data_IF_169090811980
#
_entry.id   IF_169090811980
#
_cell.length_a   1.000
_cell.length_b   1.000
_cell.length_c   1.000
_cell.angle_alpha   90.00
_cell.angle_beta   90.00
_cell.angle_gamma   90.00
#
_symmetry.space_group_name_H-M   'P 1'
#
loop_
_entity.id
_entity.type
_entity.pdbx_description
1 polymer ?
#
# COMPACT_ATOMS: atom_id res chain seq x y z
N UNK A 1 27.36 -26.67 -30.75
CA UNK A 1 26.10 -26.00 -30.14
C UNK A 1 26.09 -25.07 -30.06
N UNK A 2 25.50 -23.82 -31.55
CA UNK A 2 25.67 -22.52 -31.43
C UNK A 2 24.82 -21.69 -30.29
N UNK A 3 25.44 -20.73 -29.64
CA UNK A 3 24.97 -19.72 -28.21
C UNK A 3 23.68 -19.43 -28.87
N UNK A 4 23.47 -19.34 -29.96
CA UNK A 4 22.38 -18.93 -30.91
C UNK A 4 20.94 -19.53 -30.30
N UNK A 5 21.37 -20.68 -30.28
CA UNK A 5 20.28 -21.70 -29.27
C UNK A 5 19.58 -21.38 -28.09
N UNK A 6 20.10 -20.85 -27.37
CA UNK A 6 19.97 -20.68 -25.56
C UNK A 6 19.21 -19.13 -25.56
N UNK A 7 19.57 -18.13 -26.66
CA UNK A 7 18.70 -16.63 -25.99
C UNK A 7 17.28 -17.16 -26.79
N UNK A 8 17.10 -17.97 -27.45
CA UNK A 8 15.54 -18.41 -27.96
C UNK A 8 14.69 -19.11 -27.33
N UNK A 9 15.43 -19.61 -26.39
CA UNK A 9 14.62 -20.20 -25.12
C UNK A 9 14.08 -19.95 -23.90
N UNK A 10 15.14 -18.29 -23.65
CA UNK A 10 14.73 -17.28 -23.05
C UNK A 10 13.94 -16.27 -23.83
N UNK A 11 13.57 -15.81 -24.49
CA UNK A 11 12.95 -15.14 -25.44
C UNK A 11 11.53 -15.72 -25.60
N UNK A 12 11.28 -17.18 -25.82
CA UNK A 12 10.24 -17.76 -26.08
C UNK A 12 9.46 -18.22 -24.84
N UNK A 13 10.25 -17.63 -23.23
CA UNK A 13 9.24 -18.32 -22.06
C UNK A 13 8.94 -16.63 -21.99
N UNK A 14 9.32 -15.41 -22.59
CA UNK A 14 8.99 -14.30 -22.16
C UNK A 14 7.70 -13.91 -23.05
N UNK A 15 7.38 -14.84 -24.34
CA UNK A 15 6.49 -14.18 -25.01
C UNK A 15 5.08 -14.98 -25.79
N UNK A 16 5.00 -16.37 -25.40
CA UNK A 16 4.36 -17.38 -25.82
C UNK A 16 3.31 -18.00 -24.68
N UNK A 17 2.12 -17.31 -24.97
CA UNK A 17 1.31 -18.35 -24.13
C UNK A 17 0.74 -17.61 -22.35
N UNK A 18 -0.14 -16.78 -22.68
CA UNK A 18 -1.21 -16.41 -22.03
C UNK A 18 -2.51 -17.43 -22.12
N UNK A 19 -1.95 -18.71 -22.31
CA UNK A 19 -2.88 -20.08 -22.08
C UNK A 19 -3.85 -19.80 -20.46
N UNK A 20 -5.29 -19.70 -20.93
CA UNK A 20 -6.22 -20.29 -19.90
C UNK A 20 -6.10 -21.12 -18.89
N UNK A 21 -4.81 -21.82 -19.01
CA UNK A 21 -4.22 -22.54 -17.52
C UNK A 21 -3.96 -21.47 -16.48
N UNK A 22 -2.80 -20.50 -16.80
CA UNK A 22 -2.54 -19.43 -15.46
C UNK A 22 -3.56 -18.88 -14.60
N UNK A 23 -4.75 -18.18 -15.47
CA UNK A 23 -5.90 -17.87 -15.36
C UNK A 23 -6.72 -18.54 -14.14
N UNK A 24 -6.40 -19.85 -14.25
CA UNK A 24 -7.43 -20.62 -13.58
C UNK A 24 -6.75 -20.21 -12.15
N UNK A 25 -5.34 -21.02 -11.82
CA UNK A 25 -4.84 -21.03 -10.87
C UNK A 25 -5.12 -20.06 -9.56
N UNK A 26 -4.55 -18.48 -10.84
CA UNK A 26 -4.68 -16.96 -9.85
C UNK A 26 -6.07 -16.75 -9.68
N UNK A 27 -7.14 -17.03 -10.32
CA UNK A 27 -8.66 -17.36 -9.75
C UNK A 27 -9.05 -17.81 -8.87
N UNK A 28 -8.21 -19.47 -8.55
CA UNK A 28 -8.82 -20.13 -7.86
C UNK A 28 -8.16 -19.87 -6.34
N UNK A 29 -6.94 -19.21 -6.47
CA UNK A 29 -6.11 -18.85 -5.30
C UNK A 29 -6.60 -17.35 -4.58
N UNK A 30 -7.30 -16.17 -5.53
CA UNK A 30 -8.18 -15.18 -5.33
C UNK A 30 -9.17 -15.95 -4.60
N UNK A 31 -9.91 -16.94 -4.98
CA UNK A 31 -11.17 -17.19 -4.77
C UNK A 31 -11.06 -17.96 -3.16
N UNK A 32 -10.38 -18.90 -2.62
CA UNK A 32 -9.48 -19.36 -1.46
C UNK A 32 -9.31 -17.85 -0.35
N UNK A 33 -8.37 -17.36 -0.52
CA UNK A 33 -8.17 -16.12 -0.33
C UNK A 33 -9.36 -15.46 0.21
N UNK A 34 -10.40 -14.88 -0.75
CA UNK A 34 -11.50 -13.93 -0.54
C UNK A 34 -12.08 -15.11 0.84
N UNK A 35 -12.55 -16.15 0.22
CA UNK A 35 -13.24 -17.15 1.19
C UNK A 35 -13.26 -16.87 2.80
N UNK A 36 -11.18 -17.31 2.56
CA UNK A 36 -10.96 -17.17 4.51
C UNK A 36 -11.26 -15.84 4.91
N UNK A 37 -11.18 -14.26 4.11
CA UNK A 37 -11.44 -13.16 4.78
C UNK A 37 -13.29 -13.19 5.07
N UNK A 38 -13.86 -13.90 4.43
CA UNK A 38 -15.57 -13.62 4.83
C UNK A 38 -15.35 -13.94 6.34
N UNK A 39 -15.52 -14.92 6.88
CA UNK A 39 -15.34 -15.12 8.29
C UNK A 39 -14.45 -14.07 9.05
N UNK A 40 -13.72 -13.01 8.94
CA UNK A 40 -13.59 -12.31 9.59
C UNK A 40 -14.70 -10.68 9.33
N UNK A 41 -15.19 -10.16 10.76
CA UNK A 41 -15.82 -8.78 10.48
C UNK A 41 -14.86 -7.77 10.42
N UNK A 42 -14.68 -7.12 9.41
CA UNK A 42 -14.00 -5.92 8.75
C UNK A 42 -14.20 -4.75 9.34
N UNK A 43 -15.57 -4.77 10.28
CA UNK A 43 -15.81 -3.62 10.69
C UNK A 43 -17.16 -3.90 11.79
N UNK A 44 -16.39 -3.59 13.22
CA UNK A 44 -16.59 -4.22 14.40
C UNK A 44 -17.81 -2.71 15.57
N UNK A 45 -18.34 -1.69 14.98
CA UNK A 45 -19.56 -0.87 15.67
C UNK A 45 -20.08 -0.17 15.04
N UNK A 46 -19.46 0.88 13.79
CA UNK A 46 -20.58 1.55 13.16
C UNK A 46 -19.83 2.52 11.34
N UNK A 47 -20.47 3.23 11.15
CA UNK A 47 -20.10 3.82 10.22
C UNK A 47 -19.10 4.76 10.56
N UNK A 48 -18.77 5.75 11.72
CA UNK A 48 -18.09 6.39 11.81
C UNK A 48 -18.90 7.54 11.88
N UNK A 49 -18.04 8.97 12.36
CA UNK A 49 -18.63 10.10 12.54
C UNK A 49 -19.45 11.07 11.45
N UNK A 50 -20.09 11.33 10.90
CA UNK A 50 -20.43 12.26 9.57
C UNK A 50 -19.73 13.05 9.49
N UNK A 51 -18.98 14.08 10.57
CA UNK A 51 -18.26 14.67 10.30
C UNK A 51 -16.99 14.14 9.16
N UNK A 52 -16.26 13.28 9.63
CA UNK A 52 -15.51 12.45 8.75
C UNK A 52 -15.48 12.38 7.51
N UNK A 53 -16.96 12.04 7.44
CA UNK A 53 -17.19 11.89 5.52
C UNK A 53 -17.07 13.13 4.94
N UNK A 54 -17.92 13.81 5.98
CA UNK A 54 -17.66 15.55 4.92
C UNK A 54 -16.40 15.88 4.33
N UNK A 55 -15.84 16.22 5.78
CA UNK A 55 -14.07 16.18 5.41
C UNK A 55 -13.33 15.48 4.45
N UNK A 56 -13.58 14.11 4.27
CA UNK A 56 -12.69 13.30 3.28
C UNK A 56 -13.45 13.47 2.11
N UNK A 57 -14.72 14.05 2.03
CA UNK A 57 -15.02 14.44 0.55
C UNK A 57 -15.03 15.71 0.40
N UNK A 58 -14.84 16.80 1.06
CA UNK A 58 -14.23 18.20 0.78
C UNK A 58 -12.77 17.81 0.18
N UNK A 59 -11.69 16.74 1.38
CA UNK A 59 -10.50 16.83 0.62
C UNK A 59 -10.54 16.25 -0.94
N UNK A 60 -11.14 15.33 -0.86
CA UNK A 60 -11.14 14.62 -2.36
C UNK A 60 -11.68 15.59 -3.20
N UNK A 61 -12.88 16.43 -3.18
CA UNK A 61 -12.59 17.22 -4.39
C UNK A 61 -12.03 18.40 -4.66
N UNK A 62 -11.40 18.96 -3.34
CA UNK A 62 -10.59 20.22 -3.32
C UNK A 62 -9.45 19.99 -3.76
N UNK A 63 -8.72 18.49 -3.24
CA UNK A 63 -7.75 18.17 -3.44
C UNK A 63 -7.15 17.03 -4.40
N UNK A 64 -8.15 15.85 -3.99
CA UNK A 64 -7.62 14.61 -5.04
C UNK A 64 -7.50 14.76 -6.29
N UNK A 65 -8.74 15.28 -6.22
CA UNK A 65 -9.33 15.19 -7.57
C UNK A 65 -8.91 15.71 -8.86
N UNK A 66 -8.47 17.25 -8.24
CA UNK A 66 -7.39 17.80 -8.70
C UNK A 66 -5.94 17.90 -8.61
N UNK A 67 -5.54 16.49 -7.99
CA UNK A 67 -4.11 16.25 -8.06
C UNK A 67 -2.92 17.35 -7.47
N UNK A 68 -3.78 17.99 -5.95
CA UNK A 68 -3.20 18.67 -5.63
C UNK A 68 -2.68 18.15 -4.43
N UNK A 69 -2.68 17.05 -3.91
CA UNK A 69 -2.09 15.86 -2.47
C UNK A 69 -0.76 16.39 -2.35
N UNK A 70 0.27 16.37 -3.59
CA UNK A 70 1.60 16.59 -3.26
C UNK A 70 1.92 17.98 -3.00
N UNK A 71 1.60 19.13 -3.74
CA UNK A 71 1.40 20.16 -2.92
C UNK A 71 0.91 20.78 -1.68
N UNK A 72 0.47 20.02 -1.48
CA UNK A 72 -0.49 20.22 -0.31
C UNK A 72 0.50 19.75 0.94
N UNK A 73 1.09 18.40 0.35
CA UNK A 73 2.22 17.61 1.21
C UNK A 73 3.77 18.80 1.38
N UNK A 74 4.26 19.34 0.25
CA UNK A 74 5.21 19.95 0.24
C UNK A 74 4.97 21.16 1.23
N UNK A 75 3.75 21.97 1.53
CA UNK A 75 3.73 22.89 2.38
C UNK A 75 3.50 22.67 3.66
N UNK A 76 2.98 21.28 3.96
CA UNK A 76 3.17 20.84 5.64
C UNK A 76 4.76 20.59 6.36
N UNK A 77 5.75 20.76 5.45
CA UNK A 77 7.10 20.37 5.88
C UNK A 77 7.24 20.16 7.20
N UNK A 78 6.66 18.94 6.47
CA UNK A 78 6.55 17.15 7.65
C UNK A 78 8.02 16.73 7.24
N UNK A 79 8.75 16.25 9.08
CA UNK A 79 9.96 15.90 9.36
C UNK A 79 10.12 14.10 9.09
N UNK A 80 11.51 13.73 8.20
CA UNK A 80 11.94 12.21 8.65
C UNK A 80 12.40 12.07 9.74
N UNK A 81 12.02 11.48 10.30
CA UNK A 81 12.42 10.70 11.79
C UNK A 81 13.33 9.42 11.29
N UNK A 82 14.63 9.43 11.04
CA UNK A 82 15.56 7.87 10.92
C UNK A 82 15.82 7.28 12.36
N UNK A 83 14.94 6.24 13.01
CA UNK A 83 15.13 5.50 13.80
C UNK A 83 16.38 4.72 14.21
N UNK A 84 16.41 4.20 13.00
CA UNK A 84 17.29 3.16 13.13
C UNK A 84 17.91 2.78 11.40
N UNK A 85 19.75 2.69 11.38
CA UNK A 85 20.50 2.70 10.26
C UNK A 85 21.16 1.76 10.09
N UNK A 86 21.43 0.55 9.16
CA UNK A 86 22.69 -0.03 9.08
C UNK A 86 22.49 -0.53 7.60
N UNK A 87 23.91 -0.90 6.92
CA UNK A 87 24.39 -1.06 5.88
C UNK A 87 25.05 -1.97 6.06
N UNK A 88 24.85 -3.77 5.56
CA UNK A 88 25.73 -4.81 5.15
C UNK A 88 25.40 -5.23 4.14
N UNK A 89 26.20 -6.04 3.44
CA UNK A 89 27.04 -6.42 2.42
C UNK A 89 26.11 -5.52 0.92
N UNK A 90 26.20 -4.36 0.81
CA UNK A 90 25.61 -3.28 0.18
C UNK A 90 24.42 -3.53 0.28
N UNK A 91 23.71 -3.68 1.08
CA UNK A 91 21.90 -3.18 1.55
C UNK A 91 22.07 -2.27 2.67
N UNK A 92 21.12 -1.39 2.29
CA UNK A 92 21.28 0.21 3.20
C UNK A 92 19.54 -0.59 4.19
N UNK A 93 19.66 -1.03 5.09
CA UNK A 93 18.46 -0.78 5.71
C UNK A 93 18.16 -0.15 6.93
N UNK A 94 16.96 0.78 6.65
CA UNK A 94 16.07 2.04 7.39
C UNK A 94 14.96 1.74 7.81
N UNK A 95 15.07 1.97 9.23
CA UNK A 95 13.77 2.28 10.11
C UNK A 95 13.59 3.76 10.04
N UNK A 96 12.17 4.33 9.77
CA UNK A 96 11.52 5.32 10.22
C UNK A 96 10.27 5.80 10.63
N UNK A 97 10.26 7.26 10.96
CA UNK A 97 8.71 7.60 10.99
C UNK A 97 8.64 9.20 10.58
N UNK A 98 7.03 9.35 10.41
CA UNK A 98 7.21 10.26 10.01
C UNK A 98 5.52 10.79 10.55
N UNK A 99 5.19 12.42 10.97
CA UNK A 99 3.43 12.46 11.24
C UNK A 99 3.03 12.50 10.03
N UNK A 100 2.07 11.74 9.39
CA UNK A 100 1.56 11.52 8.65
C UNK A 100 0.84 12.82 8.30
N UNK A 101 0.97 13.55 7.01
CA UNK A 101 0.24 14.39 6.07
C UNK A 101 -1.27 14.55 6.46
N UNK A 102 -1.60 13.93 6.19
CA UNK A 102 -2.58 13.55 6.57
C UNK A 102 -3.22 14.00 8.02
N UNK A 103 -2.67 13.62 9.10
CA UNK A 103 -3.12 13.55 10.49
C UNK A 103 -2.87 14.67 10.92
N UNK A 104 -1.70 15.93 9.73
CA UNK A 104 -1.82 17.19 9.93
C UNK A 104 -2.56 17.72 9.59
N UNK A 105 -3.15 17.94 8.36
CA UNK A 105 -4.81 18.17 7.99
C UNK A 105 -6.13 17.90 9.01
N UNK A 106 -5.79 16.74 9.20
CA UNK A 106 -7.08 16.19 9.85
C UNK A 106 -6.82 15.39 10.97
N UNK A 107 -6.51 16.13 11.89
CA UNK A 107 -5.91 15.68 13.49
C UNK A 107 -7.11 14.88 13.98
N UNK A 108 -8.25 14.73 13.92
CA UNK A 108 -9.33 14.11 14.68
C UNK A 108 -9.34 12.54 13.75
N UNK A 109 -9.02 12.61 12.70
CA UNK A 109 -8.98 11.33 11.94
C UNK A 109 -8.14 10.16 11.78
N UNK A 110 -7.17 10.74 12.56
CA UNK A 110 -5.72 9.74 12.77
C UNK A 110 -4.87 10.31 14.18
N UNK A 111 -5.90 10.28 15.51
CA UNK A 111 -5.35 10.16 16.85
C UNK A 111 -4.32 9.86 17.21
N UNK A 112 -3.83 9.89 18.62
CA UNK A 112 -2.83 8.98 19.56
C UNK A 112 -1.54 8.34 18.41
N UNK A 113 -1.40 7.26 18.60
CA UNK A 113 -1.04 6.42 18.12
C UNK A 113 -0.83 6.57 16.61
N UNK A 114 -1.90 6.72 15.58
CA UNK A 114 -2.22 6.01 14.11
C UNK A 114 -1.51 7.48 13.65
N UNK A 115 -1.29 8.50 14.04
CA UNK A 115 -0.55 9.71 13.34
C UNK A 115 0.58 9.81 13.22
N UNK A 116 1.41 8.12 13.70
CA UNK A 116 2.52 8.13 13.12
C UNK A 116 3.26 6.85 12.13
N UNK A 117 3.40 7.37 10.76
CA UNK A 117 3.61 6.75 9.97
C UNK A 117 5.00 5.88 10.09
N UNK A 118 4.82 4.90 10.39
CA UNK A 118 6.17 3.97 10.20
C UNK A 118 6.59 3.12 9.13
N UNK A 119 8.02 3.12 8.67
CA UNK A 119 8.45 2.28 7.54
C UNK A 119 9.76 1.78 7.50
N UNK A 120 9.79 0.99 7.20
CA UNK A 120 11.51 0.12 7.24
C UNK A 120 11.38 0.03 5.09
N UNK A 121 12.89 0.56 5.32
CA UNK A 121 13.68 0.17 4.07
C UNK A 121 14.15 -0.98 3.81
N UNK A 122 14.58 -1.18 2.36
CA UNK A 122 15.61 -2.07 2.25
C UNK A 122 16.02 -1.82 0.85
N UNK A 123 17.48 -1.16 0.66
CA UNK A 123 17.70 -0.29 -0.42
C UNK A 123 19.19 -0.38 -0.70
N UNK A 124 19.63 -0.68 -2.01
CA UNK A 124 20.85 -0.84 -2.48
C UNK A 124 21.76 0.36 -2.27
N UNK A 125 23.19 0.21 -1.40
CA UNK A 125 23.86 1.11 -0.79
C UNK A 125 24.74 1.38 -2.23
N UNK A 126 24.58 0.96 -3.03
CA UNK A 126 25.23 1.53 -4.49
C UNK A 126 24.13 1.98 -5.41
N UNK A 127 24.61 2.96 -5.90
CA UNK A 127 23.91 3.82 -6.47
C UNK A 127 22.65 3.58 -7.06
N UNK A 128 21.70 4.46 -6.91
CA UNK A 128 20.58 4.28 -7.83
C UNK A 128 19.40 3.48 -8.65
N UNK A 129 19.34 2.52 -8.16
CA UNK A 129 18.17 1.72 -8.79
C UNK A 129 16.60 1.70 -8.18
N UNK A 130 15.77 1.67 -9.15
CA UNK A 130 14.16 1.79 -8.77
C UNK A 130 13.68 1.22 -7.09
N UNK A 131 12.66 1.80 -6.75
CA UNK A 131 12.24 1.93 -5.54
C UNK A 131 11.10 1.65 -5.71
N UNK A 132 10.25 0.31 -4.84
CA UNK A 132 9.04 -0.15 -4.82
C UNK A 132 8.27 0.04 -3.63
N UNK A 133 7.08 1.24 -3.24
CA UNK A 133 6.59 0.75 -1.64
C UNK A 133 5.26 -0.09 -2.18
N UNK A 134 5.95 -1.01 -0.87
CA UNK A 134 4.52 -2.07 -0.28
C UNK A 134 3.62 -1.37 0.63
N UNK A 135 2.18 -1.27 0.04
CA UNK A 135 1.31 -1.11 1.60
C UNK A 135 0.46 -2.34 1.80
N UNK A 136 0.37 -2.98 2.97
CA UNK A 136 0.62 -3.45 4.05
C UNK A 136 -1.41 -4.31 3.37
N UNK A 137 -1.92 -5.34 3.06
CA UNK A 137 -2.62 -6.00 2.96
C UNK A 137 -3.49 -6.85 4.34
N UNK A 138 -5.23 -7.02 4.13
CA UNK A 138 -5.53 -6.91 5.42
C UNK A 138 -4.40 -8.22 6.54
N UNK A 139 -4.64 -8.03 7.78
CA UNK A 139 -3.77 -8.78 8.43
C UNK A 139 -2.63 -8.37 9.12
N UNK A 140 -1.94 -7.96 7.65
CA UNK A 140 -0.45 -7.68 7.73
C UNK A 140 0.46 -6.42 8.69
N UNK A 141 -0.05 -6.61 9.84
CA UNK A 141 0.76 -6.19 10.83
C UNK A 141 2.09 -6.05 11.05
N UNK A 142 2.80 -7.19 10.23
CA UNK A 142 4.42 -6.98 10.70
C UNK A 142 4.69 -6.64 9.26
N UNK A 143 6.04 -6.59 9.24
CA UNK A 143 6.99 -5.87 7.99
C UNK A 143 6.93 -7.80 7.01
N UNK A 144 7.16 -8.51 7.56
CA UNK A 144 7.37 -10.07 7.54
C UNK A 144 7.16 -10.60 6.25
N UNK A 145 5.69 -10.58 5.60
CA UNK A 145 5.09 -11.05 4.66
C UNK A 145 5.40 -10.11 3.62
N UNK A 146 5.83 -8.76 3.37
CA UNK A 146 6.66 -8.39 2.37
C UNK A 146 7.67 -8.18 2.05
N UNK A 147 8.52 -8.27 3.27
CA UNK A 147 9.76 -8.93 3.22
C UNK A 147 10.14 -10.44 2.49
N UNK A 148 9.94 -10.96 3.19
CA UNK A 148 9.93 -12.25 2.05
C UNK A 148 8.90 -12.11 0.85
N UNK A 149 7.87 -11.43 0.95
CA UNK A 149 7.17 -11.96 -0.49
C UNK A 149 7.57 -10.88 -1.23
N UNK A 150 8.29 -9.71 -1.66
CA UNK A 150 8.65 -8.57 -2.03
C UNK A 150 10.26 -8.70 -2.27
N UNK A 151 10.63 -7.72 -0.98
CA UNK A 151 11.45 -7.01 -1.18
C UNK A 151 13.06 -7.70 -1.18
N UNK A 152 13.19 -9.26 -0.99
CA UNK A 152 14.22 -10.19 -0.89
C UNK A 152 14.32 -10.08 -2.72
N UNK A 153 13.46 -10.86 -3.15
CA UNK A 153 13.76 -10.80 -4.72
C UNK A 153 13.72 -9.83 -5.41
N UNK A 154 12.83 -8.34 -4.98
CA UNK A 154 13.39 -6.85 -5.51
C UNK A 154 14.69 -6.73 -5.17
N UNK A 155 15.38 -7.02 -4.50
CA UNK A 155 16.77 -6.27 -4.15
C UNK A 155 17.96 -7.07 -4.79
N UNK A 156 17.30 -8.80 -5.08
CA UNK A 156 18.51 -9.54 -5.84
C UNK A 156 18.81 -9.12 -7.49
N UNK A 157 17.22 -8.41 -8.12
CA UNK A 157 17.58 -7.70 -9.16
C UNK A 157 18.04 -5.95 -8.85
N UNK A 158 18.09 -5.78 -7.37
CA UNK A 158 18.61 -4.19 -6.97
C UNK A 158 17.82 -3.62 -7.05
N UNK A 159 16.56 -3.82 -7.19
CA UNK A 159 15.27 -3.11 -6.73
C UNK A 159 15.21 -2.89 -5.22
N UNK A 160 15.28 -1.27 -4.22
CA UNK A 160 14.64 -1.32 -3.17
C UNK A 160 13.42 -0.97 -3.28
N UNK A 161 12.87 -1.65 -1.96
CA UNK A 161 11.73 -1.43 -1.55
C UNK A 161 11.37 -0.71 -0.12
N UNK A 162 10.55 -0.08 0.03
CA UNK A 162 9.78 0.64 1.64
C UNK A 162 8.71 0.32 1.79
N UNK A 163 8.60 -0.42 2.80
CA UNK A 163 7.58 -1.18 3.81
C UNK A 163 6.83 0.02 4.32
N UNK A 164 5.70 0.08 4.30
CA UNK A 164 4.89 1.21 5.25
C UNK A 164 4.02 0.61 5.91
N UNK A 165 3.59 1.17 7.41
CA UNK A 165 2.68 0.53 8.25
C UNK A 165 1.51 1.10 7.85
N UNK A 166 0.36 0.34 7.42
CA UNK A 166 -0.76 0.81 7.49
C UNK A 166 -1.56 1.15 8.23
N UNK A 167 -2.61 2.85 8.48
CA UNK A 167 -3.16 3.07 9.39
C UNK A 167 -3.74 1.98 10.13
N UNK A 168 -4.01 2.19 11.57
CA UNK A 168 -4.77 1.44 12.35
C UNK A 168 -4.33 -0.20 12.53
N UNK A 169 -3.21 -0.53 11.96
CA UNK A 169 -2.15 -1.55 11.89
C UNK A 169 -1.19 -1.39 12.73
N UNK A 170 -0.78 -2.35 13.50
CA UNK A 170 -0.06 -2.65 14.45
C UNK A 170 0.57 -1.70 15.68
N UNK A 171 1.76 -1.00 15.25
CA UNK A 171 2.11 0.45 16.52
C UNK A 171 0.69 1.51 16.32
N UNK A 172 0.17 1.19 15.20
CA UNK A 172 -0.84 2.37 14.65
C UNK A 172 -1.81 2.09 15.38
N UNK A 173 -2.17 0.62 15.61
CA UNK A 173 -3.36 -0.07 16.05
C UNK A 173 -4.14 0.76 17.38
N UNK A 174 -4.99 1.60 17.33
CA UNK A 174 -6.02 1.81 18.91
C UNK A 174 -6.16 0.58 19.72
N UNK A 175 -5.93 0.87 20.65
CA UNK A 175 -6.00 -0.36 21.76
C UNK A 175 -7.16 -1.03 21.88
N UNK A 176 -8.42 -0.74 21.71
CA UNK A 176 -9.75 -0.84 21.52
C UNK A 176 -9.82 -1.79 20.55
N UNK A 177 -9.04 -1.49 19.50
CA UNK A 177 -9.65 -2.27 17.89
C UNK A 177 -8.72 -3.78 18.18
N UNK A 178 -9.38 -4.90 17.70
CA UNK A 178 -9.32 -6.38 17.93
C UNK A 178 -9.05 -7.06 16.32
N UNK A 179 -7.40 -6.97 16.73
CA UNK A 179 -6.68 -7.70 15.09
C UNK A 179 -6.67 -6.35 14.37
N UNK A 180 -6.94 -6.94 12.48
CA UNK A 180 -7.10 -5.86 11.77
C UNK A 180 -9.14 -5.52 11.74
N UNK A 181 -9.49 -5.76 12.23
CA UNK A 181 -11.32 -4.85 12.94
C UNK A 181 -11.31 -3.92 12.53
N UNK A 182 -11.12 -2.66 11.57
CA UNK A 182 -11.37 -1.77 11.88
C UNK A 182 -13.33 -1.65 13.26
N UNK A 183 -12.81 -0.06 13.41
CA UNK A 183 -13.92 0.08 14.58
C UNK A 183 -15.02 0.73 13.46
N UNK A 184 -14.91 1.74 12.63
CA UNK A 184 -15.45 2.21 12.09
C UNK A 184 -15.31 1.65 10.12
N UNK A 185 -16.76 1.85 9.45
CA UNK A 185 -15.85 2.15 8.49
C UNK A 185 -15.34 3.25 7.52
N UNK A 186 -15.33 4.28 8.30
CA UNK A 186 -14.61 5.34 7.90
C UNK A 186 -13.23 5.44 8.09
N UNK A 187 -12.60 4.74 9.07
CA UNK A 187 -11.59 4.41 9.44
C UNK A 187 -11.11 3.83 7.79
N UNK A 188 -11.44 2.80 7.48
CA UNK A 188 -11.05 2.21 5.86
C UNK A 188 -10.73 3.86 4.76
N UNK A 189 -11.93 4.45 4.92
CA UNK A 189 -11.89 5.65 3.98
C UNK A 189 -10.31 6.66 4.11
N UNK A 190 -10.40 6.62 5.73
CA UNK A 190 -9.38 7.41 6.32
C UNK A 190 -7.75 6.95 6.24
N UNK A 191 -7.92 5.63 6.22
CA UNK A 191 -6.73 4.81 6.04
C UNK A 191 -6.58 5.04 4.21
N UNK A 192 -7.27 5.30 3.62
CA UNK A 192 -7.07 5.35 2.25
C UNK A 192 -6.24 7.02 2.18
N UNK A 193 -7.21 7.72 2.41
CA UNK A 193 -6.65 9.33 2.26
C UNK A 193 -5.17 9.30 2.98
N UNK A 194 -4.96 8.94 4.10
CA UNK A 194 -3.82 8.76 4.49
C UNK A 194 -2.49 8.53 3.53
N UNK A 195 -3.01 7.29 3.32
CA UNK A 195 -1.63 6.14 2.65
C UNK A 195 -1.37 7.11 1.39
N UNK A 196 -2.12 7.70 0.65
CA UNK A 196 -2.04 8.73 -0.54
C UNK A 196 -1.07 9.98 0.09
N UNK A 197 -1.43 10.66 1.15
CA UNK A 197 -0.23 11.35 1.13
C UNK A 197 0.75 10.53 1.65
N UNK A 198 1.30 9.99 2.44
CA UNK A 198 2.08 8.94 3.35
C UNK A 198 3.08 8.54 1.81
N UNK A 199 2.50 7.58 0.62
CA UNK A 199 2.92 7.63 -0.44
C UNK A 199 3.69 8.96 -0.78
N UNK A 200 3.18 9.64 -1.00
CA UNK A 200 3.45 10.92 -1.77
C UNK A 200 4.45 11.68 -1.35
N UNK A 201 4.84 11.38 0.04
CA UNK A 201 5.63 12.11 1.23
C UNK A 201 6.85 11.04 1.06
N UNK A 202 6.87 9.60 0.80
CA UNK A 202 7.57 8.40 0.73
C UNK A 202 8.20 8.86 -0.62
N UNK A 203 7.84 8.87 -1.67
CA UNK A 203 8.36 9.43 -2.78
C UNK A 203 9.26 10.04 -2.87
N UNK A 204 8.76 11.04 -2.59
CA UNK A 204 9.23 13.03 -2.14
C UNK A 204 10.99 12.46 -2.01
N UNK A 205 10.89 12.13 -0.49
CA UNK A 205 12.04 11.57 0.37
C UNK A 205 12.91 10.40 -0.38
N UNK A 206 12.38 9.34 -0.91
CA UNK A 206 13.17 8.50 -1.66
C UNK A 206 14.16 9.10 -2.65
N UNK A 207 13.42 9.74 -3.56
CA UNK A 207 13.94 10.98 -4.72
C UNK A 207 15.22 11.50 -4.35
N UNK A 208 14.69 12.63 -3.03
CA UNK A 208 15.89 13.35 -2.54
C UNK A 208 16.96 12.72 -1.52
N UNK A 209 16.74 11.21 -1.28
CA UNK A 209 18.00 10.36 -1.29
C UNK A 209 18.64 10.01 -2.42
N UNK A 210 17.75 10.10 -3.80
CA UNK A 210 18.59 9.95 -4.67
C UNK A 210 18.04 8.20 -5.37
N UNK A 211 16.81 8.07 -4.97
CA UNK A 211 16.57 6.65 -5.40
C UNK A 211 15.62 6.96 -6.49
N UNK A 212 15.29 5.48 -7.53
CA UNK A 212 14.44 6.11 -8.32
C UNK A 212 14.51 5.30 -10.05
N UNK A 213 14.37 4.62 -10.64
CA UNK A 213 12.26 5.03 -10.69
C UNK A 213 11.47 4.73 -9.57
N UNK A 214 10.24 5.21 -9.34
CA UNK A 214 9.58 4.74 -8.43
C UNK A 214 8.17 3.70 -9.11
N UNK A 215 7.68 2.57 -7.44
CA UNK A 215 6.43 2.09 -8.01
C UNK A 215 5.94 1.99 -6.80
N UNK A 216 4.66 1.55 -6.95
CA UNK A 216 3.74 1.17 -5.44
C UNK A 216 3.08 0.06 -5.67
N UNK A 217 2.87 -1.17 -4.87
CA UNK A 217 2.47 -2.25 -4.83
C UNK A 217 2.03 -1.80 -3.28
N UNK A 218 0.85 -3.98 -3.93
CA UNK A 218 0.43 -4.11 -2.30
C UNK A 218 -0.13 -5.60 -2.79
N UNK A 219 -0.50 -6.33 -1.87
CA UNK A 219 -1.63 -7.33 -2.42
C UNK A 219 -3.18 -6.76 -1.28
N UNK A 220 -4.25 -6.93 -2.41
CA UNK A 220 -6.02 -7.23 -1.25
C UNK A 220 -6.15 -5.79 -1.34
N UNK A 221 -6.66 -5.88 -0.29
CA UNK A 221 -6.11 -3.80 0.69
C UNK A 221 -5.66 -3.63 0.30
N UNK A 222 -4.26 -4.22 0.18
CA UNK A 222 -2.66 -2.94 -0.20
C UNK A 222 -2.52 -2.73 -1.67
N UNK A 223 -3.03 -3.86 -2.08
CA UNK A 223 -3.25 -3.14 -4.08
C UNK A 223 -4.03 -2.32 -4.05
N UNK A 224 -5.36 -2.59 -3.05
CA UNK A 224 -6.48 -0.85 -3.86
C UNK A 224 -5.92 -0.03 -2.86
N UNK A 225 -5.52 0.20 -1.82
CA UNK A 225 -4.68 0.98 -1.47
C UNK A 225 -3.05 1.88 -2.13
N UNK A 226 -2.63 0.68 -2.85
CA UNK A 226 -1.30 1.07 -4.20
C UNK A 226 -1.89 1.95 -5.03
N UNK A 227 -3.17 1.77 -5.92
CA UNK A 227 -3.93 1.85 -6.85
C UNK A 227 -4.78 3.39 -6.63
N UNK A 228 -5.07 3.29 -5.35
CA UNK A 228 -5.16 4.73 -5.14
C UNK A 228 -4.53 6.02 -4.46
N UNK A 229 -3.34 5.66 -4.15
CA UNK A 229 -2.09 6.23 -3.95
C UNK A 229 -1.54 7.04 -5.22
N UNK A 230 -1.44 6.01 -6.44
CA UNK A 230 -1.08 5.93 -7.59
C UNK A 230 -2.05 7.31 -8.41
N UNK A 231 -3.20 7.39 -8.42
CA UNK A 231 -4.16 7.93 -8.92
C UNK A 231 -3.70 9.64 -8.16
N UNK A 232 -3.26 9.72 -7.09
CA UNK A 232 -2.87 10.92 -6.62
C UNK A 232 -1.05 10.86 -6.71
N UNK A 233 -0.25 10.98 -7.16
CA UNK A 233 1.20 11.10 -7.65
C UNK A 233 1.30 11.79 -9.25
N UNK A 234 1.71 12.59 -8.96
CA UNK A 234 2.33 13.44 -9.85
C UNK A 234 3.53 13.13 -11.03
N UNK A 235 4.35 12.33 -10.37
CA UNK A 235 5.55 11.84 -10.92
C UNK A 235 5.11 10.65 -11.46
N UNK A 236 6.20 9.75 -12.92
CA UNK A 236 6.29 9.02 -13.62
C UNK A 236 6.48 7.92 -12.53
N UNK A 237 5.17 6.99 -11.80
CA UNK A 237 5.69 6.26 -10.89
C UNK A 237 4.79 4.80 -11.42
N UNK A 238 4.82 3.76 -11.16
CA UNK A 238 4.82 2.36 -11.72
C UNK A 238 3.95 1.83 -10.43
N UNK A 239 2.89 1.22 -10.88
CA UNK A 239 1.38 0.94 -9.84
C UNK A 239 1.50 -0.97 -10.18
N UNK A 240 1.56 -1.46 -9.10
CA UNK A 240 1.63 -3.48 -9.57
C UNK A 240 0.87 -3.46 -8.54
N UNK A 241 -0.83 -3.32 -8.81
CA UNK A 241 -1.50 -3.42 -7.52
C UNK A 241 -1.60 -5.43 -7.90
N UNK A 242 -1.59 -6.44 -6.96
CA UNK A 242 -1.90 -7.78 -6.60
C UNK A 242 -3.10 -8.13 -6.29
N UNK A 243 -3.85 -8.99 -6.71
CA UNK A 243 -4.86 -9.34 -5.99
C UNK A 243 -6.25 -8.90 -5.69
N UNK A 244 -5.65 -7.16 -6.15
CA UNK A 244 -6.49 -6.02 -6.70
C UNK A 244 -7.93 -6.28 -6.96
N UNK A 245 -9.33 -5.60 -6.16
CA UNK A 245 -10.53 -5.14 -6.91
C UNK A 245 -10.17 -3.92 -7.43
N UNK A 246 -10.73 -3.54 -8.83
CA UNK A 246 -11.28 -2.02 -8.77
C UNK A 246 -11.40 -1.29 -8.16
N UNK A 247 -12.58 -1.51 -7.40
CA UNK A 247 -13.45 -0.58 -6.92
C UNK A 247 -13.84 -1.38 -5.23
N UNK A 248 -13.83 -0.56 -4.63
CA UNK A 248 -14.75 -0.85 -2.95
C UNK A 248 -16.01 -0.95 -3.29
N UNK A 249 -16.76 -0.63 -4.20
CA UNK A 249 -18.23 -0.38 -4.59
C UNK A 249 -19.11 -1.73 -4.63
N UNK A 250 -18.62 -2.59 -5.23
CA UNK A 250 -19.84 -3.68 -4.68
C UNK A 250 -19.95 -4.84 -3.49
N UNK A 251 -18.70 -4.12 -2.81
CA UNK A 251 -18.50 -4.57 -1.33
C UNK A 251 -19.66 -3.83 -0.08
N UNK A 252 -19.91 -2.55 -0.67
CA UNK A 252 -20.52 -1.80 -0.33
C UNK A 252 -22.86 -1.82 -0.76
N UNK A 253 -22.19 -1.97 -1.98
CA UNK A 253 -23.85 -1.77 -2.91
C UNK A 253 -24.38 -3.17 -2.75
N UNK A 254 -23.89 -4.37 -3.40
CA UNK A 254 -24.02 -5.32 -3.85
C UNK A 254 -24.24 -6.20 -3.13
N UNK A 255 -23.26 -6.37 -2.21
CA UNK A 255 -23.35 -7.39 -0.62
C UNK A 255 -24.39 -8.08 -0.21
N UNK A 256 -25.66 -7.09 -0.02
CA UNK A 256 -26.64 -7.46 0.26
C UNK A 256 -27.90 -8.24 -0.15
N UNK A 257 -27.38 -8.31 -1.88
CA UNK A 257 -28.56 -8.82 -2.59
C UNK A 257 -27.77 -10.43 -2.56
N UNK A 258 -26.60 -10.85 -2.17
CA UNK A 258 -26.68 -12.62 -2.38
C UNK A 258 -27.29 -13.24 -1.01
N UNK A 259 -27.45 -12.23 0.59
CA UNK A 259 -27.89 -12.78 1.87
C UNK A 259 -29.37 -13.23 1.55
N UNK A 260 -30.59 -12.47 0.42
CA UNK A 260 -31.42 -12.91 0.95
C UNK A 260 -32.69 -13.54 -0.62
N UNK A 261 -31.58 -14.32 -1.45
CA UNK A 261 -32.40 -14.84 -2.14
C UNK A 261 -32.85 -16.31 -1.74
N UNK A 262 -32.31 -17.12 -0.53
CA UNK A 262 -31.68 -18.46 0.24
C UNK A 262 -32.24 -17.99 2.31
N UNK A 263 -33.39 -17.24 1.71
CA UNK A 263 -34.46 -17.35 3.25
C UNK A 263 -35.71 -17.77 2.60
#
# INVERSE_FOLDING_TARGET
>A
MSLSRLGDWLASTTMAGVSAAGTSLAAETDMLLRRALVFSKLFTRSWGHPETFRELMKHKIEVMSKRRAEQCIKSLKTEMIIEKEQVTKGVRMIEGRFRSPHAVMFPNQLPGCVQWARWRAYLPAVRRKGVCIHLAGTGDHSYIRREVGFAKGLLEEGVGSILIQNPFYADRKPPQQFRSSLENVSDLFVMGAALISECNFLISWARWEGYGPMALSGVSMGGFMASLAGSNVREPTAVVPCLSWTSARPAFTEAKSRYLSEI
#
